data_IF_992512978019
#
_entry.id   IF_992512978019
#
_cell.length_a   1.000
_cell.length_b   1.000
_cell.length_c   1.000
_cell.angle_alpha   90.00
_cell.angle_beta   90.00
_cell.angle_gamma   90.00
#
_symmetry.space_group_name_H-M   'P 1'
#
loop_
_entity.id
_entity.type
_entity.pdbx_description
1 polymer ?
#
# COMPACT_ATOMS: atom_id res chain seq x y z
N UNK A 1 4.92 -8.30 11.87
CA UNK A 1 4.84 -7.08 11.62
C UNK A 1 2.74 -7.57 12.06
N UNK A 2 2.39 -6.85 11.46
CA UNK A 2 0.92 -6.84 10.58
C UNK A 2 0.83 -8.22 10.99
N UNK A 3 0.96 -8.89 9.67
CA UNK A 3 0.40 -10.45 9.71
C UNK A 3 0.93 -11.79 10.49
N UNK A 4 2.23 -11.56 11.07
CA UNK A 4 2.29 -12.20 12.49
C UNK A 4 1.46 -12.05 13.15
N UNK A 5 0.48 -10.62 14.05
CA UNK A 5 0.03 -10.30 14.73
C UNK A 5 -1.62 -11.05 14.25
N UNK A 6 -1.89 -10.46 13.14
CA UNK A 6 -3.20 -11.16 12.52
C UNK A 6 -3.09 -12.30 12.54
N UNK A 7 -2.56 -13.40 12.37
CA UNK A 7 -2.03 -15.11 12.51
C UNK A 7 -2.50 -15.27 13.96
N UNK A 8 -1.71 -14.77 14.63
CA UNK A 8 -1.80 -14.61 16.28
C UNK A 8 -3.10 -14.51 16.90
N UNK A 9 -3.66 -13.19 16.18
CA UNK A 9 -5.24 -12.91 16.64
C UNK A 9 -6.42 -13.81 15.60
N UNK A 10 -6.18 -14.55 14.66
CA UNK A 10 -6.71 -15.14 13.89
C UNK A 10 -7.88 -13.81 13.37
N UNK A 11 -6.94 -13.00 13.09
CA UNK A 11 -7.65 -12.21 12.20
C UNK A 11 -7.59 -11.74 10.74
N UNK A 12 -7.99 -11.06 10.04
CA UNK A 12 -7.49 -10.49 8.17
C UNK A 12 -6.90 -9.26 8.66
N UNK A 13 -5.73 -9.72 7.23
CA UNK A 13 -5.14 -8.43 7.08
C UNK A 13 -4.20 -8.64 6.29
N UNK A 14 -4.31 -7.06 5.44
CA UNK A 14 -3.68 -6.45 4.02
C UNK A 14 -2.95 -5.71 4.28
N UNK A 15 -1.86 -6.15 3.47
CA UNK A 15 -0.67 -4.47 3.59
C UNK A 15 -0.49 -4.06 1.66
N UNK A 16 -1.10 -2.81 1.56
CA UNK A 16 -0.75 -2.52 -0.09
C UNK A 16 -0.27 -1.16 0.18
N UNK A 17 0.80 -1.18 -1.23
CA UNK A 17 2.00 -0.18 -1.08
C UNK A 17 1.90 0.19 -2.34
N UNK A 18 2.01 1.43 -2.60
CA UNK A 18 2.85 2.23 -3.91
C UNK A 18 4.16 2.14 -4.19
N UNK A 19 4.90 1.98 -5.18
CA UNK A 19 6.29 1.84 -5.32
C UNK A 19 6.58 3.84 -5.40
N UNK A 20 7.29 3.94 -4.65
CA UNK A 20 7.67 5.43 -4.85
C UNK A 20 9.10 6.18 -5.30
N UNK A 21 10.14 4.76 -5.18
CA UNK A 21 11.18 5.13 -5.43
C UNK A 21 11.87 3.33 -5.74
N UNK A 22 12.76 3.87 -6.81
CA UNK A 22 13.85 2.54 -6.97
C UNK A 22 15.41 2.03 -5.98
N UNK A 23 15.28 1.21 -5.76
CA UNK A 23 16.31 1.42 -4.94
C UNK A 23 17.69 1.21 -5.70
N UNK A 24 17.71 0.50 -6.91
CA UNK A 24 18.99 0.27 -7.69
C UNK A 24 19.54 1.52 -8.39
N UNK A 25 18.11 2.14 -9.17
CA UNK A 25 18.25 3.46 -10.08
C UNK A 25 18.15 4.40 -9.69
N UNK A 26 17.60 4.51 -8.28
CA UNK A 26 18.11 5.97 -7.49
C UNK A 26 16.67 6.56 -7.85
N UNK A 27 16.08 6.59 -9.01
CA UNK A 27 15.09 7.23 -9.52
C UNK A 27 14.11 7.74 -8.41
N UNK A 28 13.26 8.47 -8.75
CA UNK A 28 12.11 8.47 -7.35
C UNK A 28 11.08 9.37 -7.68
N UNK A 29 9.78 9.28 -7.63
CA UNK A 29 8.76 9.55 -8.23
C UNK A 29 8.54 11.46 -7.61
N UNK A 30 7.91 12.53 -8.32
CA UNK A 30 7.93 13.56 -8.20
C UNK A 30 6.69 13.44 -6.87
N UNK A 31 6.43 14.60 -6.27
CA UNK A 31 5.58 14.63 -5.21
C UNK A 31 3.78 14.32 -6.09
N UNK A 32 3.54 15.22 -6.94
CA UNK A 32 2.61 14.85 -7.94
C UNK A 32 2.23 13.94 -7.81
N UNK A 33 2.96 12.80 -8.67
CA UNK A 33 2.90 11.41 -8.86
C UNK A 33 2.57 10.75 -8.29
N UNK A 34 3.51 11.03 -6.90
CA UNK A 34 3.54 10.14 -5.76
C UNK A 34 2.10 10.38 -4.81
N UNK A 35 1.14 11.11 -4.91
CA UNK A 35 -0.03 11.60 -4.50
C UNK A 35 -1.21 11.16 -5.28
N UNK A 36 -1.21 11.39 -6.39
CA UNK A 36 -2.13 10.40 -7.86
C UNK A 36 -1.63 9.14 -7.22
N UNK A 37 -0.71 8.29 -6.94
CA UNK A 37 -0.69 7.03 -7.29
C UNK A 37 -1.46 6.39 -5.57
N UNK A 38 -0.72 7.46 -4.78
CA UNK A 38 -1.31 7.29 -3.33
C UNK A 38 -2.78 7.06 -2.98
N UNK A 39 -3.49 8.14 -4.16
CA UNK A 39 -4.57 8.15 -4.20
C UNK A 39 -5.40 6.92 -4.48
N UNK A 40 -4.78 6.47 -5.25
CA UNK A 40 -5.29 5.61 -6.31
C UNK A 40 -5.01 4.16 -5.31
N UNK A 41 -4.19 4.01 -4.65
CA UNK A 41 -3.83 2.42 -3.77
C UNK A 41 -5.33 2.63 -2.43
N UNK A 42 -5.39 4.09 -2.26
CA UNK A 42 -6.75 3.99 -1.15
C UNK A 42 -7.82 3.45 -1.66
N UNK A 43 -8.25 4.47 -2.69
CA UNK A 43 -9.29 4.19 -3.07
C UNK A 43 -9.59 2.31 -3.53
N UNK A 44 -8.77 1.78 -4.07
CA UNK A 44 -8.57 0.33 -4.20
C UNK A 44 -9.02 -0.28 -2.81
N UNK A 45 -7.69 0.41 -1.54
CA UNK A 45 -8.67 -0.50 -0.13
C UNK A 45 -9.47 -0.36 0.27
N UNK A 46 -10.12 0.84 -0.23
CA UNK A 46 -11.89 0.88 0.62
C UNK A 46 -12.69 -0.13 -0.36
N UNK A 47 -12.68 -0.04 -1.43
CA UNK A 47 -13.19 -1.10 -2.80
C UNK A 47 -13.35 -2.24 -2.17
N UNK A 48 -12.22 -3.11 -1.95
CA UNK A 48 -11.80 -4.39 -1.48
C UNK A 48 -12.51 -4.34 -0.59
N UNK A 49 -12.42 -3.45 0.68
CA UNK A 49 -13.36 -4.24 1.75
C UNK A 49 -14.82 -4.03 2.01
N UNK A 50 -15.56 -3.10 1.01
CA UNK A 50 -16.72 -3.10 0.61
C UNK A 50 -17.43 -4.45 -0.14
N UNK A 51 -16.24 -4.75 -0.97
CA UNK A 51 -16.83 -6.66 -1.64
C UNK A 51 -16.64 -7.57 -0.22
#
# INVERSE_FOLDING_TARGET
GLYATAMELSAKALCLCSVSDHLITKEALSPKERVESFDNMIILALEMMTQ
#
